data_IF_595825669675
#
_entry.id   IF_595825669675
#
_cell.length_a   1.000
_cell.length_b   1.000
_cell.length_c   1.000
_cell.angle_alpha   90.00
_cell.angle_beta   90.00
_cell.angle_gamma   90.00
#
_symmetry.space_group_name_H-M   'P 1'
#
loop_
_entity.id
_entity.type
_entity.pdbx_description
1 polymer ?
#
# COMPACT_ATOMS: atom_id res chain seq x y z
N UNK A 1 -1.64 22.28 -0.22
CA UNK A 1 -1.62 20.89 -0.72
C UNK A 1 -0.81 20.22 0.04
N UNK A 2 0.23 19.41 -0.44
CA UNK A 2 1.09 18.66 -0.05
C UNK A 2 2.30 19.48 -0.29
N UNK A 3 3.02 20.19 0.77
CA UNK A 3 4.99 21.01 0.56
C UNK A 3 5.68 19.54 0.92
N UNK A 4 5.65 18.71 1.31
CA UNK A 4 6.86 17.50 1.67
C UNK A 4 6.03 15.94 1.56
N UNK A 5 7.23 15.44 0.97
CA UNK A 5 6.58 14.13 0.88
C UNK A 5 8.04 13.14 1.01
N UNK A 6 8.28 12.29 1.91
CA UNK A 6 9.37 10.95 1.42
C UNK A 6 9.28 10.28 1.66
N UNK A 7 9.86 9.08 0.91
CA UNK A 7 9.31 7.91 0.70
C UNK A 7 10.92 6.87 1.10
N UNK A 8 10.54 6.19 2.15
CA UNK A 8 11.94 5.23 2.78
C UNK A 8 11.57 4.13 2.14
N UNK A 9 12.63 3.68 1.39
CA UNK A 9 12.43 2.27 0.56
C UNK A 9 12.70 1.01 1.49
N UNK A 10 13.46 0.90 2.75
CA UNK A 10 13.43 0.46 3.54
C UNK A 10 12.51 0.19 3.92
N UNK A 11 11.72 0.98 5.13
CA UNK A 11 10.79 0.54 6.13
C UNK A 11 9.42 0.91 5.28
N UNK A 12 9.61 1.00 3.69
CA UNK A 12 7.95 1.50 3.39
C UNK A 12 7.23 2.25 3.67
N UNK A 13 7.48 3.17 4.68
CA UNK A 13 7.10 4.15 5.22
C UNK A 13 7.31 5.66 4.37
N UNK A 14 5.78 6.03 4.63
CA UNK A 14 5.66 7.65 3.35
C UNK A 14 5.65 8.36 4.34
N UNK A 15 6.17 9.46 4.44
CA UNK A 15 6.30 10.42 5.67
C UNK A 15 5.85 11.70 4.45
N UNK A 16 4.52 12.28 4.76
CA UNK A 16 4.11 13.39 4.43
C UNK A 16 3.58 14.78 5.12
N UNK A 17 3.93 15.64 4.61
CA UNK A 17 3.53 17.30 5.48
C UNK A 17 2.49 17.79 3.86
N UNK A 18 1.40 18.08 4.84
CA UNK A 18 0.16 18.70 3.84
C UNK A 18 -0.39 19.98 4.74
N UNK A 19 -0.90 21.09 4.05
CA UNK A 19 -1.91 21.60 4.71
C UNK A 19 -2.95 21.01 4.92
N UNK A 20 -3.85 20.72 6.14
CA UNK A 20 -4.95 20.33 6.74
C UNK A 20 -6.25 21.57 6.20
N UNK A 21 -6.15 22.49 5.99
CA UNK A 21 -6.94 23.62 5.50
C UNK A 21 -7.35 23.63 3.54
N UNK A 22 -6.45 22.72 3.26
CA UNK A 22 -6.52 22.79 1.66
C UNK A 22 -6.53 20.73 1.39
N UNK A 23 -6.17 19.78 2.20
CA UNK A 23 -6.50 18.28 1.82
C UNK A 23 -6.54 17.95 3.22
N UNK A 24 -7.37 17.34 2.96
CA UNK A 24 -7.70 16.34 4.29
C UNK A 24 -7.06 14.93 4.27
N UNK A 25 -6.52 14.06 5.64
CA UNK A 25 -6.20 12.81 5.57
C UNK A 25 -6.85 12.14 5.08
N UNK A 26 -7.84 12.02 5.35
CA UNK A 26 -8.95 10.64 4.52
C UNK A 26 -8.63 10.51 2.68
N UNK A 27 -8.29 11.97 2.17
CA UNK A 27 -8.29 12.31 0.66
C UNK A 27 -6.90 11.85 0.30
N UNK A 28 -5.69 12.10 1.57
CA UNK A 28 -4.62 11.38 1.40
C UNK A 28 -4.49 9.62 1.53
N UNK A 29 -5.30 9.36 2.55
CA UNK A 29 -5.17 7.63 2.36
C UNK A 29 -5.89 7.36 0.84
N UNK A 30 -6.84 8.16 0.64
CA UNK A 30 -7.76 7.89 -0.70
C UNK A 30 -6.78 7.85 -2.07
N UNK A 31 -6.14 8.52 -2.31
CA UNK A 31 -5.26 8.62 -3.18
C UNK A 31 -3.70 8.07 -3.20
N UNK A 32 -3.75 7.15 -2.24
CA UNK A 32 -2.49 6.05 -2.05
C UNK A 32 -3.34 4.80 -1.89
N UNK A 33 -4.53 4.92 -1.63
CA UNK A 33 -5.14 3.24 -2.27
C UNK A 33 -5.20 3.09 -3.38
N UNK A 34 -5.79 4.55 -4.15
CA UNK A 34 -6.03 4.46 -5.44
C UNK A 34 -4.86 4.15 -6.24
N UNK A 35 -3.92 4.56 -6.33
CA UNK A 35 -2.55 4.44 -6.57
C UNK A 35 -1.82 3.05 -6.51
N UNK A 36 -2.75 1.62 -5.43
CA UNK A 36 -2.37 0.68 -5.56
C UNK A 36 -1.91 0.20 -4.11
N UNK A 37 -1.12 1.34 -2.95
CA UNK A 37 -0.64 0.67 -1.91
C UNK A 37 -1.79 0.71 -1.19
N UNK A 38 -1.39 0.14 0.11
CA UNK A 38 -2.43 -0.12 1.62
C UNK A 38 -1.37 1.40 2.36
N UNK A 39 -2.54 1.62 3.44
CA UNK A 39 -2.57 2.54 4.26
C UNK A 39 -3.00 2.22 5.49
N UNK A 40 -2.67 2.47 6.55
CA UNK A 40 -3.40 2.37 8.08
C UNK A 40 -4.79 2.10 8.13
N UNK A 41 -5.38 3.66 6.93
CA UNK A 41 -6.91 3.39 6.97
C UNK A 41 -7.63 2.83 5.97
N UNK A 42 -6.89 2.62 4.96
CA UNK A 42 -7.49 1.32 3.77
C UNK A 42 -6.94 0.77 3.16
N UNK A 43 -7.34 0.03 2.58
CA UNK A 43 -6.54 -1.40 1.73
C UNK A 43 -6.35 -0.82 0.44
N UNK A 44 -4.66 -1.07 -0.44
CA UNK A 44 -4.91 -1.05 -1.70
C UNK A 44 -5.84 -1.28 -2.55
N UNK A 45 -5.92 -0.75 -3.44
CA UNK A 45 -7.15 -0.86 -4.88
C UNK A 45 -6.71 -1.90 -5.63
N UNK A 46 -6.81 -3.19 -5.66
CA UNK A 46 -6.16 -4.21 -6.29
C UNK A 46 -5.88 -3.99 -7.69
N UNK A 47 -7.03 -3.13 -8.88
CA UNK A 47 -6.51 -3.39 -9.31
C UNK A 47 -5.52 -2.51 -10.57
N UNK A 48 -5.40 -0.95 -9.48
CA UNK A 48 -4.31 -0.42 -9.34
C UNK A 48 -2.90 -1.27 -8.76
N UNK A 49 -3.26 -1.79 -7.93
CA UNK A 49 -2.00 -2.33 -7.04
C UNK A 49 -1.41 -3.24 -8.50
N UNK A 50 -2.11 -4.10 -9.06
CA UNK A 50 -2.02 -5.19 -10.14
C UNK A 50 -1.28 -4.74 -11.36
N UNK A 51 -1.68 -3.37 -11.64
CA UNK A 51 -1.14 -2.52 -12.96
C UNK A 51 0.13 -1.81 -12.26
N UNK A 52 0.80 -1.93 -10.92
CA UNK A 52 2.11 -1.28 -10.63
C UNK A 52 3.06 -2.20 -11.26
N UNK A 53 4.53 -1.81 -11.71
CA UNK A 53 5.47 -2.56 -11.72
C UNK A 53 5.95 -3.36 -10.76
N UNK A 54 6.51 -4.75 -10.97
CA UNK A 54 6.78 -5.90 -10.02
C UNK A 54 7.54 -5.35 -9.16
N UNK A 55 8.41 -4.33 -9.44
CA UNK A 55 8.99 -4.02 -8.10
C UNK A 55 8.64 -2.94 -6.89
N UNK A 56 7.22 -2.89 -7.51
CA UNK A 56 6.33 -1.78 -6.86
C UNK A 56 5.20 -2.25 -6.35
N UNK A 57 5.13 -3.57 -6.83
CA UNK A 57 3.75 -4.77 -5.70
C UNK A 57 4.73 -4.99 -4.82
N UNK A 58 3.61 -5.32 -3.40
CA UNK A 58 3.94 -5.78 -2.54
C UNK A 58 4.84 -7.30 -2.93
N UNK A 59 6.35 -7.64 -2.72
CA UNK A 59 6.75 -8.81 -2.82
C UNK A 59 5.80 -9.80 -1.75
N UNK A 60 4.96 -10.36 -2.12
CA UNK A 60 4.01 -11.85 -1.52
C UNK A 60 5.58 -12.58 -0.58
N UNK A 61 5.03 -12.24 0.69
CA UNK A 61 5.85 -13.48 1.49
C UNK A 61 5.63 -14.78 0.81
N UNK A 62 6.73 -15.53 0.76
CA UNK A 62 6.39 -16.77 0.49
C UNK A 62 5.84 -17.38 1.22
N UNK A 63 5.06 -17.40 1.97
CA UNK A 63 4.03 -18.09 2.65
C UNK A 63 3.28 -16.85 3.08
N UNK A 64 1.94 -16.26 2.52
CA UNK A 64 0.81 -15.77 3.46
C UNK A 64 -0.94 -15.80 2.15
N UNK A 65 -0.48 -17.12 2.16
CA UNK A 65 -2.05 -17.85 2.14
C UNK A 65 -3.10 -17.92 3.33
N UNK A 66 -3.72 -16.81 3.70
CA UNK A 66 -4.69 -16.74 4.85
C UNK A 66 -5.91 -16.92 3.55
N UNK A 67 -6.27 -18.19 3.74
CA UNK A 67 -7.53 -18.03 2.84
C UNK A 67 -7.73 -18.23 1.36
N UNK A 68 -6.73 -19.73 1.39
CA UNK A 68 -7.02 -20.65 0.26
C UNK A 68 -5.92 -21.61 0.73
N UNK A 69 -6.51 -22.86 1.07
CA UNK A 69 -5.91 -23.96 1.85
C UNK A 69 -4.17 -23.96 0.98
N UNK A 70 -2.99 -24.00 0.95
CA UNK A 70 -2.07 -24.52 0.49
C UNK A 70 -1.36 -25.23 1.88
N UNK A 71 -1.67 -26.01 2.23
CA UNK A 71 -1.03 -27.20 3.03
C UNK A 71 -1.61 -28.61 3.10
N UNK A 72 -0.93 -28.46 1.76
CA UNK A 72 -1.37 -30.33 1.18
C UNK A 72 -0.38 -31.32 2.13
N UNK A 73 -0.50 -31.66 2.91
CA UNK A 73 -0.26 -33.20 3.30
C UNK A 73 1.21 -33.48 2.83
N UNK A 74 2.36 -33.34 3.50
CA UNK A 74 3.53 -33.96 3.14
C UNK A 74 3.52 -35.53 3.71
N UNK A 75 3.44 -36.51 3.72
CA UNK A 75 3.75 -38.28 4.19
C UNK A 75 4.38 -38.32 5.56
#
# INVERSE_FOLDING_TARGET
GVSFAEWNAETKMLTVRYNDKKVTEDKLHETISTLGYATDKMEANKDSQGKLDKCCQPKKPACASEKAGCCQKKS
#
